data_IF_962158035181
#
_entry.id   IF_962158035181
#
_cell.length_a   1.000
_cell.length_b   1.000
_cell.length_c   1.000
_cell.angle_alpha   90.00
_cell.angle_beta   90.00
_cell.angle_gamma   90.00
#
_symmetry.space_group_name_H-M   'P 1'
#
loop_
_entity.id
_entity.type
_entity.pdbx_description
1 polymer ?
#
# COMPACT_ATOMS: atom_id res chain seq x y z
N UNK A 1 5.53 15.45 10.69
CA UNK A 1 5.43 14.00 9.88
C UNK A 1 5.59 14.67 8.26
N UNK A 2 6.81 14.13 7.65
CA UNK A 2 7.06 14.16 6.16
C UNK A 2 5.95 14.01 5.04
N UNK A 3 5.76 15.16 4.63
CA UNK A 3 4.72 14.36 3.70
C UNK A 3 4.69 13.06 3.06
N UNK A 4 5.64 12.19 3.02
CA UNK A 4 5.99 11.27 3.07
C UNK A 4 6.43 9.88 3.59
N UNK A 5 5.82 10.32 4.58
CA UNK A 5 5.94 8.86 6.04
C UNK A 5 4.55 8.36 5.96
N UNK A 6 4.17 7.37 6.27
CA UNK A 6 2.52 6.66 6.53
C UNK A 6 2.13 6.42 7.88
N UNK A 7 1.02 7.17 7.87
CA UNK A 7 0.43 7.17 9.24
C UNK A 7 -0.53 6.05 9.61
N UNK A 8 -0.27 5.30 10.64
CA UNK A 8 -0.89 3.98 10.84
C UNK A 8 -2.30 3.95 11.47
N UNK A 9 -3.63 4.00 11.24
CA UNK A 9 -4.21 4.30 11.81
C UNK A 9 -5.51 2.44 11.47
N UNK A 10 -6.45 2.95 13.01
CA UNK A 10 -7.50 1.69 13.00
C UNK A 10 -8.47 1.94 11.74
N UNK A 11 -9.05 0.97 11.42
CA UNK A 11 -10.03 1.09 10.43
C UNK A 11 -11.56 1.57 10.82
N UNK A 12 -11.82 1.49 12.08
CA UNK A 12 -12.60 2.53 12.77
C UNK A 12 -12.34 3.98 13.20
N UNK A 13 -11.10 4.19 13.20
CA UNK A 13 -10.85 5.67 13.24
C UNK A 13 -10.68 6.31 11.41
N UNK A 14 -10.57 5.51 10.98
CA UNK A 14 -10.18 5.70 9.25
C UNK A 14 -11.54 6.09 9.03
N UNK A 15 -12.92 5.25 9.41
CA UNK A 15 -14.04 5.63 8.95
C UNK A 15 -14.51 7.13 9.38
N UNK A 16 -14.25 7.11 10.88
CA UNK A 16 -15.06 8.25 11.57
C UNK A 16 -14.05 9.98 11.70
N UNK A 17 -12.95 9.75 11.05
CA UNK A 17 -12.30 10.94 10.69
C UNK A 17 -11.91 10.79 9.50
N UNK A 18 -12.70 10.26 8.07
CA UNK A 18 -12.70 9.99 6.76
C UNK A 18 -12.49 11.43 6.20
N UNK A 19 -12.93 12.59 6.20
CA UNK A 19 -12.73 14.12 5.78
C UNK A 19 -11.20 14.44 5.96
N UNK A 20 -10.61 14.06 7.13
CA UNK A 20 -9.23 14.43 7.48
C UNK A 20 -7.62 13.69 6.32
N UNK A 21 -8.33 12.42 6.20
CA UNK A 21 -7.51 12.27 5.46
C UNK A 21 -7.87 12.17 3.85
N UNK A 22 -8.73 12.72 3.51
CA UNK A 22 -9.39 13.26 2.01
C UNK A 22 -8.72 14.54 1.61
N UNK A 23 -9.13 15.20 2.96
CA UNK A 23 -8.13 16.46 2.60
C UNK A 23 -6.79 16.65 2.66
N UNK A 24 -6.23 15.35 3.38
CA UNK A 24 -4.84 15.55 3.61
C UNK A 24 -3.61 15.17 2.61
N UNK A 25 -2.57 15.34 3.08
CA UNK A 25 -1.45 14.70 2.33
C UNK A 25 -0.84 13.81 2.03
N UNK A 26 -1.07 13.38 3.51
CA UNK A 26 -0.36 12.27 4.10
C UNK A 26 -1.15 11.11 3.64
N UNK A 27 0.07 9.71 3.44
CA UNK A 27 -0.61 8.26 2.91
C UNK A 27 -1.29 7.76 4.32
N UNK A 28 -2.22 6.78 4.07
CA UNK A 28 -2.59 6.07 5.61
C UNK A 28 -2.49 4.77 5.32
N UNK A 29 -1.73 4.11 6.23
CA UNK A 29 -1.95 2.35 6.25
C UNK A 29 -2.71 2.23 7.39
N UNK A 30 -4.16 1.82 6.95
CA UNK A 30 -5.31 1.09 7.88
C UNK A 30 -4.86 -0.17 8.34
N UNK A 31 -5.45 -0.17 9.39
CA UNK A 31 -5.06 -1.69 10.13
C UNK A 31 -6.15 -2.14 10.45
N UNK A 32 -6.74 -3.34 10.52
CA UNK A 32 -7.67 -3.83 11.18
C UNK A 32 -7.12 -5.35 12.08
N UNK A 33 -7.62 -5.62 13.17
CA UNK A 33 -6.32 -6.50 14.80
C UNK A 33 -5.35 -6.68 14.13
N UNK A 34 -4.48 -5.52 14.10
CA UNK A 34 -3.14 -5.69 13.95
C UNK A 34 -2.78 -6.16 12.66
N UNK A 35 -3.29 -6.54 11.64
CA UNK A 35 -3.34 -6.49 10.27
C UNK A 35 -3.44 -5.63 9.31
N UNK A 36 -2.56 -5.11 8.31
CA UNK A 36 -2.80 -4.05 7.93
C UNK A 36 -4.05 -4.48 6.46
N UNK A 37 -5.07 -3.65 6.52
CA UNK A 37 -5.83 -4.14 5.22
C UNK A 37 -6.22 -3.29 4.22
N UNK A 38 -5.61 -1.91 4.35
CA UNK A 38 -5.21 -1.25 2.83
C UNK A 38 -4.41 -0.18 2.98
N UNK A 39 -3.98 0.71 1.69
CA UNK A 39 -3.24 2.05 2.61
C UNK A 39 -4.17 2.62 1.50
N UNK A 40 -4.26 3.80 1.61
CA UNK A 40 -4.78 5.17 1.23
C UNK A 40 -4.24 6.26 0.88
N UNK A 41 -4.14 6.70 -0.36
CA UNK A 41 -2.67 7.74 -0.98
C UNK A 41 -3.92 9.02 -1.16
N UNK A 42 -3.88 10.36 -0.59
CA UNK A 42 -5.08 11.19 -0.81
C UNK A 42 -4.06 11.68 -2.09
N UNK A 43 -4.96 12.38 -3.34
CA UNK A 43 -4.32 12.88 -4.37
C UNK A 43 -5.10 14.39 -5.02
N UNK A 44 -4.57 15.53 -4.54
CA UNK A 44 -4.84 16.85 -5.27
C UNK A 44 -5.37 16.70 -6.82
N UNK A 45 -6.81 16.70 -7.29
CA UNK A 45 -7.30 16.52 -8.45
C UNK A 45 -6.95 17.77 -8.69
N UNK A 46 -6.30 18.01 -9.99
CA UNK A 46 -6.58 19.54 -10.36
C UNK A 46 -7.87 19.50 -11.58
N UNK A 47 -7.55 18.66 -12.07
CA UNK A 47 -8.60 18.51 -13.29
C UNK A 47 -8.81 17.07 -14.10
N UNK A 48 -9.90 17.15 -15.17
CA UNK A 48 -10.11 16.08 -15.56
C UNK A 48 -9.23 14.98 -16.63
N UNK A 49 -8.20 15.75 -17.07
CA UNK A 49 -6.87 15.29 -17.54
C UNK A 49 -6.07 14.53 -16.39
N UNK A 50 -6.54 14.57 -15.15
CA UNK A 50 -5.37 14.42 -14.11
C UNK A 50 -5.45 12.98 -13.62
N UNK A 51 -6.41 12.00 -13.92
CA UNK A 51 -6.76 10.61 -13.72
C UNK A 51 -4.60 9.29 -13.64
N UNK A 52 -4.65 9.65 -14.79
CA UNK A 52 -3.09 9.29 -15.08
C UNK A 52 -1.91 9.79 -14.38
N UNK A 53 -2.16 11.74 -14.27
CA UNK A 53 -0.95 11.99 -13.32
C UNK A 53 -1.32 11.96 -11.66
N UNK A 54 -2.31 11.42 -11.22
CA UNK A 54 -2.83 11.16 -9.97
C UNK A 54 -1.78 9.59 -9.85
N UNK A 55 -2.53 9.05 -10.32
CA UNK A 55 -2.00 7.59 -10.30
C UNK A 55 -0.41 7.61 -10.86
N UNK A 56 0.80 8.64 -11.31
CA UNK A 56 1.87 8.83 -11.28
C UNK A 56 2.17 9.11 -10.00
N UNK A 57 1.63 10.37 -9.59
CA UNK A 57 1.91 10.55 -8.37
C UNK A 57 1.84 10.09 -6.78
N UNK A 58 0.94 8.89 -6.94
CA UNK A 58 0.68 7.67 -6.48
C UNK A 58 1.74 6.49 -6.09
N UNK A 59 2.42 6.55 -7.81
CA UNK A 59 3.72 5.65 -7.82
C UNK A 59 4.62 6.20 -7.19
N UNK A 60 4.93 7.33 -7.28
CA UNK A 60 6.57 8.17 -6.91
C UNK A 60 6.42 7.95 -5.20
N UNK A 61 5.17 8.48 -4.71
CA UNK A 61 4.93 8.50 -3.35
C UNK A 61 5.35 7.19 -2.89
N UNK A 62 4.93 5.54 -3.35
CA UNK A 62 5.03 4.26 -2.60
C UNK A 62 6.38 3.95 -2.99
N UNK A 63 7.09 4.51 -4.11
CA UNK A 63 8.74 4.32 -4.27
C UNK A 63 9.16 4.57 -3.90
N UNK A 64 9.34 6.46 -3.36
CA UNK A 64 9.51 6.75 -2.05
C UNK A 64 9.32 6.32 -0.68
N UNK A 65 8.24 6.02 -0.42
CA UNK A 65 8.14 4.68 0.76
C UNK A 65 9.36 3.81 0.55
N UNK A 66 8.91 3.02 -0.16
CA UNK A 66 10.12 1.50 -0.57
C UNK A 66 11.79 2.26 -0.20
N UNK A 67 11.91 2.89 -0.55
CA UNK A 67 13.29 3.11 -0.81
C UNK A 67 13.69 3.58 0.40
N UNK A 68 13.01 4.24 1.19
CA UNK A 68 13.34 4.33 2.50
C UNK A 68 12.88 3.41 3.61
N UNK A 69 12.27 2.14 3.16
CA UNK A 69 12.50 1.08 3.83
C UNK A 69 13.66 0.29 3.58
N UNK A 70 14.54 0.94 2.60
CA UNK A 70 15.59 -0.13 2.01
C UNK A 70 14.81 -1.03 1.35
N UNK A 71 13.52 -0.92 0.86
CA UNK A 71 13.45 -1.95 0.03
C UNK A 71 13.38 -1.67 -1.52
N UNK A 72 13.51 -2.59 -2.66
CA UNK A 72 14.04 -2.40 -3.74
C UNK A 72 13.22 -2.89 -4.31
N UNK A 73 12.42 -2.84 -5.54
CA UNK A 73 11.58 -3.68 -6.83
C UNK A 73 12.27 -5.23 -6.49
N UNK A 74 13.64 -4.88 -6.94
CA UNK A 74 13.79 -6.70 -6.94
C UNK A 74 13.47 -7.21 -6.10
N UNK A 75 13.64 -7.15 -4.54
CA UNK A 75 13.44 -7.61 -3.08
C UNK A 75 11.76 -7.63 -3.03
N UNK A 76 11.15 -7.25 -3.69
CA UNK A 76 9.57 -7.28 -4.19
C UNK A 76 9.37 -8.51 -5.43
N UNK A 77 9.82 -8.36 -6.06
CA UNK A 77 9.81 -9.47 -7.02
C UNK A 77 10.21 -10.84 -6.77
N UNK A 78 11.29 -11.09 -5.92
CA UNK A 78 11.71 -12.26 -5.21
C UNK A 78 10.97 -12.68 -3.97
N UNK A 79 10.48 -11.66 -3.42
CA UNK A 79 9.27 -12.24 -2.22
C UNK A 79 7.88 -12.98 -2.64
N UNK A 80 7.69 -12.10 -3.68
CA UNK A 80 6.51 -12.48 -4.57
C UNK A 80 6.77 -14.29 -5.28
N UNK A 81 7.86 -14.27 -5.90
CA UNK A 81 8.09 -15.85 -6.68
C UNK A 81 8.19 -16.52 -5.58
N UNK A 82 8.72 -16.28 -4.09
CA UNK A 82 8.49 -17.32 -3.17
C UNK A 82 7.28 -17.45 -2.80
N UNK A 83 6.83 -16.81 -2.53
CA UNK A 83 5.24 -17.05 -2.33
C UNK A 83 4.60 -18.32 -3.30
N UNK A 84 4.48 -17.91 -4.61
CA UNK A 84 4.00 -18.66 -5.69
C UNK A 84 4.74 -19.75 -5.72
N UNK A 85 5.99 -20.07 -4.99
CA UNK A 85 6.65 -21.71 -5.11
C UNK A 85 6.37 -21.96 -4.04
N UNK A 86 5.90 -21.44 -2.53
CA UNK A 86 5.23 -22.26 -1.48
C UNK A 86 3.87 -22.35 -1.95
N UNK A 87 3.18 -22.19 -2.72
CA UNK A 87 1.84 -22.14 -3.24
C UNK A 87 1.73 -23.35 -3.87
N UNK A 88 2.81 -23.55 -5.03
CA UNK A 88 2.83 -24.67 -5.50
C UNK A 88 3.04 -25.55 -4.97
N UNK A 89 4.37 -25.78 -3.77
CA UNK A 89 4.56 -26.73 -3.41
C UNK A 89 3.17 -27.48 -2.15
N UNK A 90 2.39 -26.49 -1.78
CA UNK A 90 1.44 -27.13 -1.01
C UNK A 90 0.43 -27.71 -1.60
N UNK A 91 0.13 -27.04 -2.88
CA UNK A 91 -0.64 -28.00 -3.85
C UNK A 91 -0.70 -29.23 -4.26
N UNK A 92 0.81 -29.72 -4.35
CA UNK A 92 1.13 -30.84 -4.61
C UNK A 92 1.32 -31.72 -3.64
N UNK A 93 1.24 -31.18 -2.26
CA UNK A 93 0.97 -32.30 -0.99
C UNK A 93 -0.24 -32.74 -0.92
N UNK A 94 -1.29 -31.49 -1.31
CA UNK A 94 -2.81 -31.91 -1.40
C UNK A 94 -3.34 -32.47 -2.47
N UNK A 95 -2.79 -32.86 -3.12
CA UNK A 95 -3.20 -33.72 -4.15
C UNK A 95 -2.39 -35.60 -4.45
N UNK A 96 -0.91 -35.49 -3.02
CA UNK A 96 -0.81 -36.88 -3.10
C UNK A 96 -1.39 -37.55 -1.45
N UNK A 97 -2.40 -37.31 -1.07
CA UNK A 97 -2.60 -37.70 0.06
C UNK A 97 -3.87 -38.78 -0.17
#
# INVERSE_FOLDING_TARGET
MDKHDIEKIGVREFRSELPKYIYGETPVEVIRHGHTVGFYFPVKQRSKSADIAALQAVAAQFEYLLSQKGISEDDIVREFRQMCEADRANQRKDLGG
#
